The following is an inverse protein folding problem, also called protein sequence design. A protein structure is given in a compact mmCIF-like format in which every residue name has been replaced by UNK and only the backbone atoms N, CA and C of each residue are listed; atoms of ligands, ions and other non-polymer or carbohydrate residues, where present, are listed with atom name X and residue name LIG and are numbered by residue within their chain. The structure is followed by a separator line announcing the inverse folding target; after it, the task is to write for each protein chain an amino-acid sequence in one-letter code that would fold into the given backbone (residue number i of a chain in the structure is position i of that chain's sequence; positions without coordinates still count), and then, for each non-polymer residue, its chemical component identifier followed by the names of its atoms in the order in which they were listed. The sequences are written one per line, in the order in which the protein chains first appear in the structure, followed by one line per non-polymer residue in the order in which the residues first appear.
data_IF_833896073957
#
_entry.id   IF_833896073957
#
_cell.length_a   1.000
_cell.length_b   1.000
_cell.length_c   1.000
_cell.angle_alpha   90.00
_cell.angle_beta   90.00
_cell.angle_gamma   90.00
#
_symmetry.space_group_name_H-M   'P 1'
#
loop_
_entity.id
_entity.type
_entity.pdbx_description
1 polymer ?
#
# COMPACT_ATOMS: atom_id res chain seq x y z
N UNK A 1 41.65 -60.23 -15.44
CA UNK A 1 41.15 -58.98 -14.02
C UNK A 1 40.91 -57.80 -14.80
N UNK A 2 39.35 -57.55 -14.47
CA UNK A 2 38.64 -56.59 -15.43
C UNK A 2 38.19 -55.54 -14.12
N UNK A 3 38.87 -54.38 -14.24
CA UNK A 3 38.84 -53.66 -13.05
C UNK A 3 37.65 -52.51 -13.80
N UNK A 4 36.23 -52.78 -12.76
CA UNK A 4 35.17 -51.89 -13.07
C UNK A 4 35.15 -50.85 -12.05
N UNK A 5 35.36 -49.57 -13.40
CA UNK A 5 35.30 -48.32 -13.19
C UNK A 5 34.14 -47.69 -12.88
N UNK A 6 33.97 -47.51 -11.56
CA UNK A 6 32.66 -46.61 -10.97
C UNK A 6 32.41 -45.61 -11.72
N UNK A 7 31.79 -45.16 -12.20
CA UNK A 7 31.16 -43.34 -12.44
C UNK A 7 30.53 -42.89 -11.62
N UNK A 8 30.94 -42.49 -10.55
CA UNK A 8 30.13 -41.34 -9.39
C UNK A 8 29.57 -40.38 -10.11
N UNK A 9 28.00 -40.16 -10.55
CA UNK A 9 27.52 -38.92 -10.94
C UNK A 9 26.89 -37.93 -9.96
N UNK A 10 28.04 -37.24 -9.63
CA UNK A 10 27.86 -35.94 -9.21
C UNK A 10 26.51 -35.65 -9.27
N UNK A 11 25.42 -35.50 -8.29
CA UNK A 11 24.38 -35.33 -9.24
C UNK A 11 24.15 -33.29 -8.13
N UNK A 12 25.15 -32.41 -8.56
CA UNK A 12 25.31 -31.18 -8.16
C UNK A 12 23.49 -30.95 -8.35
N UNK A 13 23.04 -30.38 -7.02
CA UNK A 13 21.67 -29.56 -6.97
C UNK A 13 21.70 -28.21 -7.65
N UNK A 14 20.93 -28.33 -8.86
CA UNK A 14 20.53 -27.16 -9.53
C UNK A 14 20.14 -25.93 -8.82
N UNK A 15 20.27 -25.11 -7.99
CA UNK A 15 19.94 -24.07 -7.76
C UNK A 15 19.30 -23.35 -8.68
N UNK A 16 18.05 -23.34 -8.33
CA UNK A 16 16.92 -22.54 -9.42
C UNK A 16 17.07 -21.28 -9.44
N UNK A 17 17.49 -20.71 -10.39
CA UNK A 17 17.67 -19.57 -10.22
C UNK A 17 16.66 -18.48 -9.82
N UNK A 18 17.29 -17.50 -8.79
CA UNK A 18 15.83 -16.89 -7.80
C UNK A 18 15.26 -15.85 -9.14
N UNK A 19 14.09 -16.47 -9.15
CA UNK A 19 12.99 -15.38 -9.74
C UNK A 19 12.97 -14.40 -9.39
N UNK A 20 13.59 -13.39 -10.66
CA UNK A 20 13.42 -11.80 -10.19
C UNK A 20 11.88 -11.30 -10.27
N UNK A 21 11.46 -10.56 -9.23
CA UNK A 21 10.40 -9.77 -9.37
C UNK A 21 9.94 -8.64 -8.93
N UNK A 22 9.56 -7.18 -9.52
CA UNK A 22 9.39 -5.98 -9.84
C UNK A 22 8.47 -5.52 -8.96
N UNK A 23 8.58 -4.77 -7.58
CA UNK A 23 7.50 -4.85 -6.99
C UNK A 23 7.71 -2.68 -6.86
N UNK A 24 6.08 -2.48 -7.20
CA UNK A 24 6.76 -0.92 -6.83
C UNK A 24 5.52 -0.72 -5.46
N UNK A 25 5.18 0.34 -4.78
CA UNK A 25 4.91 0.93 -3.86
C UNK A 25 4.51 2.59 -4.04
N UNK A 26 3.20 3.04 -3.63
CA UNK A 26 2.81 4.06 -4.46
C UNK A 26 3.54 5.54 -3.66
N UNK A 27 3.72 5.66 -2.20
CA UNK A 27 4.30 6.66 -1.76
C UNK A 27 5.01 6.15 -0.21
N UNK A 28 5.42 6.64 0.37
CA UNK A 28 5.90 6.78 2.15
C UNK A 28 5.11 6.53 3.01
N UNK A 29 3.69 6.45 2.83
CA UNK A 29 2.95 6.29 4.17
C UNK A 29 3.20 5.35 5.22
N UNK A 30 2.67 4.90 6.09
CA UNK A 30 3.22 3.98 7.11
C UNK A 30 2.69 2.45 6.79
N UNK A 31 1.42 2.64 5.67
CA UNK A 31 0.78 1.35 5.79
C UNK A 31 1.81 0.48 4.64
N UNK A 32 2.57 0.82 3.40
CA UNK A 32 3.57 0.57 3.50
C UNK A 32 4.93 0.06 3.71
N UNK A 33 4.96 -0.04 5.54
CA UNK A 33 6.15 -0.86 5.56
C UNK A 33 5.43 -2.08 5.78
N UNK A 34 4.80 -2.78 5.91
CA UNK A 34 5.07 -4.52 6.40
C UNK A 34 5.28 -5.15 4.67
N UNK A 35 5.11 -4.04 3.57
CA UNK A 35 6.20 -4.49 2.38
C UNK A 35 7.75 -4.44 2.44
N UNK A 36 7.76 -3.05 2.86
CA UNK A 36 9.34 -2.72 3.50
C UNK A 36 10.13 -3.90 4.28
N UNK A 37 9.84 -4.39 5.35
CA UNK A 37 9.65 -5.32 6.36
C UNK A 37 9.85 -6.14 5.79
N UNK A 38 9.27 -6.76 5.08
CA UNK A 38 9.00 -8.38 4.36
C UNK A 38 10.24 -8.59 3.44
N UNK A 39 10.88 -7.13 3.04
CA UNK A 39 11.92 -6.73 2.10
C UNK A 39 13.24 -7.43 2.41
N UNK A 40 13.43 -6.31 3.81
CA UNK A 40 14.39 -6.22 4.61
C UNK A 40 14.88 -6.96 5.50
N UNK A 41 13.63 -7.48 5.67
CA UNK A 41 14.05 -9.10 6.16
C UNK A 41 14.53 -10.16 5.29
N UNK A 42 14.38 -10.47 4.17
CA UNK A 42 14.73 -11.20 3.59
C UNK A 42 13.61 -11.85 2.61
N UNK A 43 12.51 -12.27 3.34
CA UNK A 43 11.59 -12.59 3.52
C UNK A 43 11.55 -13.26 1.83
N UNK A 44 11.63 -12.56 1.26
CA UNK A 44 11.40 -12.24 -0.66
C UNK A 44 12.52 -13.91 -0.99
N UNK A 45 13.69 -13.70 -0.43
CA UNK A 45 14.36 -14.45 -0.68
C UNK A 45 14.74 -15.79 -0.29
N UNK A 46 14.15 -15.99 0.96
CA UNK A 46 14.03 -16.92 1.98
C UNK A 46 12.85 -18.20 0.98
N UNK A 47 11.74 -17.49 0.25
CA UNK A 47 10.41 -17.86 -0.42
C UNK A 47 11.44 -18.29 -2.44
N UNK A 48 12.80 -17.68 -2.22
CA UNK A 48 13.44 -17.91 -3.80
C UNK A 48 13.26 -17.16 -4.38
N UNK A 49 12.77 -15.86 -4.20
CA UNK A 49 12.42 -14.55 -5.62
C UNK A 49 13.19 -13.92 -4.65
N UNK A 50 13.98 -13.29 -6.00
CA UNK A 50 14.48 -12.03 -5.77
C UNK A 50 13.91 -10.53 -6.30
N UNK A 51 13.56 -9.75 -5.01
CA UNK A 51 12.45 -8.83 -5.36
C UNK A 51 13.27 -7.20 -5.32
N UNK A 52 12.82 -6.98 -6.20
CA UNK A 52 13.12 -5.21 -6.71
C UNK A 52 12.19 -4.42 -6.31
N UNK A 53 12.28 -3.49 -5.11
CA UNK A 53 11.37 -2.64 -4.81
C UNK A 53 11.90 -1.55 -5.23
N UNK A 54 10.70 -0.38 -6.13
CA UNK A 54 10.71 1.00 -6.87
C UNK A 54 9.34 1.50 -6.08
N UNK A 55 9.85 2.63 -5.83
CA UNK A 55 8.71 3.90 -5.63
C UNK A 55 8.58 4.42 -6.76
N UNK A 56 7.66 4.36 -7.04
CA UNK A 56 6.63 5.03 -8.39
C UNK A 56 5.99 6.13 -7.44
N UNK A 57 5.62 7.52 -7.48
CA UNK A 57 4.31 8.33 -6.57
C UNK A 57 3.00 8.19 -7.80
N UNK A 58 2.07 7.47 -6.97
CA UNK A 58 0.93 7.54 -6.85
C UNK A 58 0.45 6.51 -7.38
N UNK A 59 -0.91 6.17 -7.39
CA UNK A 59 -1.49 4.22 -7.47
C UNK A 59 -1.55 4.38 -8.76
N UNK A 60 -1.93 5.22 -9.92
CA UNK A 60 -2.44 5.66 -11.08
C UNK A 60 -1.23 4.84 -12.32
N UNK A 61 -0.05 5.73 -11.88
CA UNK A 61 1.14 5.10 -12.66
C UNK A 61 1.87 4.18 -11.95
N UNK A 62 1.33 3.75 -10.75
CA UNK A 62 1.96 2.48 -10.72
C UNK A 62 1.23 1.15 -11.67
N UNK A 63 -0.45 0.97 -11.57
CA UNK A 63 -1.29 0.36 -11.96
C UNK A 63 -0.64 0.42 -14.07
N UNK A 64 -0.35 2.03 -14.42
CA UNK A 64 -0.03 1.58 -15.97
C UNK A 64 1.15 0.72 -15.68
N UNK A 65 2.28 1.13 -15.13
CA UNK A 65 3.16 0.20 -15.27
C UNK A 65 3.22 -1.42 -14.86
N UNK A 66 2.66 -1.71 -14.29
CA UNK A 66 1.81 -3.26 -14.52
C UNK A 66 1.18 -3.61 -15.43
N UNK A 67 0.60 -2.75 -16.20
CA UNK A 67 -0.31 -3.05 -17.33
C UNK A 67 0.44 -3.52 -18.44
N UNK A 68 2.21 -2.99 -18.44
CA UNK A 68 2.63 -2.69 -19.03
C UNK A 68 3.82 -3.75 -19.05
N UNK A 69 3.41 -4.90 -18.08
CA UNK A 69 4.34 -5.61 -17.37
C UNK A 69 5.83 -5.42 -17.23
N UNK A 70 5.64 -3.91 -16.74
CA UNK A 70 7.09 -3.30 -16.39
C UNK A 70 7.15 -3.92 -14.59
N UNK A 71 5.80 -4.42 -14.18
CA UNK A 71 6.10 -4.79 -12.86
C UNK A 71 5.52 -5.84 -12.71
N UNK A 72 5.37 -6.91 -11.90
CA UNK A 72 4.84 -8.25 -11.18
C UNK A 72 3.79 -7.86 -9.82
N UNK A 73 4.00 -6.84 -9.09
CA UNK A 73 3.47 -6.51 -8.02
C UNK A 73 3.67 -5.34 -7.84
N UNK A 74 2.17 -4.70 -7.53
CA UNK A 74 1.98 -3.56 -6.77
C UNK A 74 1.14 -2.98 -5.97
N UNK A 75 1.97 -2.26 -4.56
CA UNK A 75 1.56 -2.19 -3.39
C UNK A 75 0.81 -0.46 -3.37
N UNK A 76 -0.50 -0.35 -3.74
CA UNK A 76 -1.55 0.56 -3.72
C UNK A 76 -2.24 0.81 -3.14
N UNK A 77 -3.01 1.94 -3.40
CA UNK A 77 -4.69 2.30 -2.88
C UNK A 77 -5.66 1.35 -3.97
N UNK A 78 -6.75 0.54 -3.84
CA UNK A 78 -7.63 0.23 -4.49
C UNK A 78 -8.37 1.01 -5.43
N UNK A 79 -8.37 2.32 -4.98
CA UNK A 79 -8.95 3.75 -5.73
C UNK A 79 -8.07 2.81 -7.58
N UNK A 80 -7.47 2.87 -7.25
CA UNK A 80 -5.82 2.91 -8.75
C UNK A 80 -6.82 1.91 -9.73
N UNK A 81 -6.42 0.33 -8.82
CA UNK A 81 -6.66 -0.90 -9.63
C UNK A 81 -8.30 -1.26 -9.72
N UNK A 82 -9.06 -0.23 -9.34
CA UNK A 82 -10.34 -0.76 -9.71
C UNK A 82 -10.84 0.48 -10.65
N UNK A 83 -10.37 1.49 -10.89
CA UNK A 83 -10.24 2.66 -11.73
C UNK A 83 -9.80 2.12 -12.77
N UNK A 84 -8.76 1.58 -13.07
CA UNK A 84 -8.45 0.69 -13.96
C UNK A 84 -9.46 -0.31 -14.74
N UNK A 85 -9.18 -1.41 -13.56
CA UNK A 85 -10.44 -2.38 -14.48
C UNK A 85 -11.60 -2.18 -15.11
N UNK A 86 -12.43 -0.90 -14.61
CA UNK A 86 -13.52 -0.08 -15.19
C UNK A 86 -13.04 0.28 -16.50
N UNK A 87 -11.65 0.67 -16.59
CA UNK A 87 -11.03 0.98 -17.92
C UNK A 87 -11.08 -0.60 -18.76
N UNK A 88 -11.22 -1.41 -18.48
CA UNK A 88 -10.79 -2.47 -19.50
C UNK A 88 -8.92 -3.18 -18.93
N UNK A 89 -8.71 -3.04 -17.63
CA UNK A 89 -7.63 -3.05 -17.51
C UNK A 89 -7.33 -4.41 -16.49
N UNK A 90 -6.40 -5.62 -17.22
CA UNK A 90 -6.47 -6.59 -16.59
C UNK A 90 -5.85 -6.58 -15.10
N UNK A 91 -6.33 -6.51 -14.32
CA UNK A 91 -5.86 -6.32 -13.31
C UNK A 91 -6.53 -7.15 -11.76
N UNK A 92 -6.04 -7.27 -10.60
CA UNK A 92 -6.63 -7.81 -9.60
C UNK A 92 -5.92 -7.62 -8.51
N UNK A 93 -6.61 -7.52 -7.70
CA UNK A 93 -6.22 -7.06 -6.11
C UNK A 93 -5.93 -8.22 -5.37
N UNK A 94 -5.26 -9.06 -5.01
CA UNK A 94 -4.71 -10.52 -4.09
C UNK A 94 -4.50 -10.34 -2.98
N UNK A 95 -3.92 -9.03 -2.49
CA UNK A 95 -4.20 -9.10 -0.68
C UNK A 95 -4.77 -7.80 -0.63
N UNK A 96 -5.10 -7.57 0.69
CA UNK A 96 -5.63 -6.37 1.19
C UNK A 96 -5.22 -6.00 2.80
N UNK A 97 -3.84 -5.43 2.99
CA UNK A 97 -3.46 -5.11 4.19
C UNK A 97 -3.81 -4.06 5.53
N UNK A 98 -4.74 -3.13 4.65
CA UNK A 98 -4.92 -2.22 5.77
C UNK A 98 -6.39 -1.60 4.80
N UNK A 99 -7.39 -1.97 5.58
CA UNK A 99 -8.69 -1.55 5.44
C UNK A 99 -9.33 -0.14 5.39
N UNK A 100 -8.66 0.77 6.19
CA UNK A 100 -9.41 1.83 6.44
C UNK A 100 -8.70 2.76 5.86
N UNK A 101 -9.24 4.45 6.14
CA UNK A 101 -8.96 5.77 5.94
C UNK A 101 -8.44 6.39 6.36
N UNK A 102 -6.78 6.26 6.58
CA UNK A 102 -5.60 6.79 7.74
C UNK A 102 -5.29 8.09 6.99
N UNK A 103 -6.17 8.72 6.57
CA UNK A 103 -5.36 9.83 6.58
C UNK A 103 -6.01 11.51 7.12
N UNK A 104 -5.27 11.94 7.44
CA UNK A 104 -6.02 13.74 7.57
C UNK A 104 -5.64 14.71 7.12
N UNK A 105 -6.85 15.97 6.43
CA UNK A 105 -6.57 16.73 6.01
C UNK A 105 -5.93 17.92 7.26
N UNK A 106 -4.47 18.12 6.36
CA UNK A 106 -3.64 18.94 7.08
C UNK A 106 -3.49 20.45 6.18
N UNK A 107 -3.86 21.88 6.98
CA UNK A 107 -4.24 23.18 5.98
C UNK A 107 -2.63 24.19 6.57
N UNK A 108 -2.42 24.76 5.67
CA UNK A 108 -1.98 26.33 6.18
C UNK A 108 -2.25 26.78 7.42
N UNK A 109 -1.12 27.63 8.22
CA UNK A 109 -1.38 28.25 9.52
C UNK A 109 -2.99 29.09 9.20
N UNK A 110 -3.03 29.54 8.26
CA UNK A 110 -3.97 30.97 7.94
C UNK A 110 -4.95 30.47 7.85
N UNK A 111 -5.31 28.77 7.49
CA UNK A 111 -7.10 28.14 7.38
C UNK A 111 -7.53 27.93 8.50
N UNK A 112 -8.76 28.61 8.88
CA UNK A 112 -8.95 27.89 10.36
C UNK A 112 -10.32 27.51 10.39
N UNK A 113 -11.04 27.47 9.12
CA UNK A 113 -12.32 26.83 9.27
C UNK A 113 -12.68 26.23 7.50
N UNK A 114 -13.40 25.16 7.26
CA UNK A 114 -13.79 24.55 6.41
C UNK A 114 -13.81 25.76 5.08
N UNK A 115 -14.48 26.55 5.18
CA UNK A 115 -15.20 27.84 4.67
C UNK A 115 -13.92 28.33 4.04
N UNK A 116 -12.70 29.05 4.39
CA UNK A 116 -11.49 29.19 4.05
C UNK A 116 -10.92 27.99 3.23
N UNK A 117 -11.21 27.25 2.32
CA UNK A 117 -10.97 26.09 1.98
C UNK A 117 -11.65 26.50 0.22
N UNK A 118 -12.51 27.55 0.24
CA UNK A 118 -13.40 27.68 -1.24
C UNK A 118 -12.32 28.50 -2.02
N UNK A 119 -12.46 27.71 -3.53
CA UNK A 119 -11.23 28.31 -4.77
C UNK A 119 -9.82 28.09 -4.00
N UNK A 120 -9.59 27.52 -3.32
CA UNK A 120 -7.93 27.12 -3.16
C UNK A 120 -7.42 25.91 -3.50
N UNK A 121 -6.03 26.14 -3.67
CA UNK A 121 -4.91 24.55 -4.33
C UNK A 121 -5.24 23.73 -3.76
N UNK A 122 -4.94 22.45 -3.30
CA UNK A 122 -5.04 21.15 -2.34
C UNK A 122 -4.50 20.33 -2.89
N UNK A 123 -2.88 19.84 -2.51
CA UNK A 123 -1.86 19.39 -3.10
C UNK A 123 -2.18 17.19 -2.73
N UNK A 124 -2.46 17.05 -3.79
CA UNK A 124 -2.18 15.63 -3.74
C UNK A 124 -1.69 15.00 -4.35
N UNK A 125 -0.92 13.52 -4.09
CA UNK A 125 -0.39 12.68 -4.79
C UNK A 125 -0.07 12.45 -6.06
N UNK A 126 -1.22 11.92 -6.81
CA UNK A 126 -1.22 11.66 -8.14
C UNK A 126 -3.07 12.06 -8.18
N UNK A 127 -3.74 12.47 -9.69
CA UNK A 127 -5.42 12.53 -10.03
C UNK A 127 -5.12 10.89 -9.86
N UNK A 128 -6.95 10.60 -9.58
CA UNK A 128 -7.05 8.96 -9.49
C UNK A 128 -6.22 8.12 -8.62
N UNK A 129 -6.00 8.70 -7.61
CA UNK A 129 -5.13 8.52 -6.26
C UNK A 129 -5.65 8.57 -5.09
N UNK A 130 -5.49 7.96 -3.63
CA UNK A 130 -6.10 7.49 -2.68
C UNK A 130 -6.48 9.48 -2.13
N UNK A 131 -5.17 10.17 -2.49
CA UNK A 131 -5.00 11.20 -1.65
C UNK A 131 -6.30 12.04 -2.21
N UNK A 132 -6.33 11.87 -3.54
CA UNK A 132 -7.65 13.15 -4.33
C UNK A 132 -9.00 11.99 -3.55
N UNK A 133 -8.83 11.00 -3.53
CA UNK A 133 -10.37 10.15 -3.00
C UNK A 133 -10.51 10.78 -1.56
N UNK A 134 -9.48 10.69 -0.92
CA UNK A 134 -9.83 11.20 0.65
C UNK A 134 -9.53 13.03 0.80
N UNK A 135 -9.35 13.67 -0.32
CA UNK A 135 -9.41 15.40 -0.27
C UNK A 135 -11.02 15.60 -1.06
N UNK A 136 -11.76 14.35 -1.62
CA UNK A 136 -13.28 14.46 -1.88
C UNK A 136 -13.77 14.04 -1.12
N UNK A 137 -13.94 13.59 0.22
CA UNK A 137 -14.39 12.54 1.33
C UNK A 137 -14.25 14.05 1.88
N UNK A 138 -13.41 14.68 2.53
CA UNK A 138 -12.80 15.49 3.69
C UNK A 138 -13.78 16.47 2.97
N UNK A 139 -14.11 17.34 1.74
CA UNK A 139 -14.85 18.44 1.07
C UNK A 139 -15.81 18.27 1.30
N UNK A 140 -16.63 16.88 0.93
CA UNK A 140 -17.87 16.53 1.27
C UNK A 140 -18.05 16.50 3.08
N UNK A 141 -17.49 16.10 3.37
CA UNK A 141 -17.19 16.38 5.19
C UNK A 141 -17.95 17.81 5.79
N UNK A 142 -16.88 18.30 4.76
CA UNK A 142 -16.97 19.88 5.16
C UNK A 142 -18.48 20.59 4.74
N UNK A 143 -19.02 20.09 4.06
CA UNK A 143 -20.54 20.74 2.97
C UNK A 143 -19.98 21.59 1.70
N UNK A 144 -18.59 21.04 1.25
CA UNK A 144 -18.16 21.61 -0.12
C UNK A 144 -18.33 21.12 -1.24
N UNK A 145 -18.49 21.33 -2.64
CA UNK A 145 -18.65 21.03 -3.63
C UNK A 145 -17.04 20.45 -4.49
N UNK A 146 -17.36 19.82 -5.35
CA UNK A 146 -15.82 19.27 -6.15
C UNK A 146 -15.50 21.22 -7.11
N UNK A 147 -16.84 22.18 -7.16
CA UNK A 147 -16.14 23.36 -7.59
C UNK A 147 -15.53 24.29 -6.72
N UNK A 148 -15.55 23.71 -5.42
CA UNK A 148 -14.84 24.79 -4.44
C UNK A 148 -13.59 24.53 -3.94
N UNK A 149 -12.58 23.17 -5.01
CA UNK A 149 -11.26 23.30 -4.63
C UNK A 149 -10.80 22.88 -5.79
N UNK A 150 -9.22 23.19 -6.48
CA UNK A 150 -8.80 22.59 -7.06
C UNK A 150 -7.64 21.42 -6.73
N UNK A 151 -7.47 20.91 -7.09
CA UNK A 151 -6.30 19.44 -6.55
C UNK A 151 -5.03 19.87 -7.80
N UNK A 152 -4.18 20.04 -7.06
CA UNK A 152 -2.62 19.99 -8.35
C UNK A 152 -1.39 19.19 -7.45
N UNK A 153 -1.31 18.33 -8.17
CA UNK A 153 -0.23 17.20 -8.31
C UNK A 153 0.88 17.41 -7.69
N UNK A 154 1.16 16.98 -6.53
CA UNK A 154 2.56 18.01 -5.73
C UNK A 154 3.77 16.36 -5.55
N UNK A 155 3.17 14.85 -5.82
CA UNK A 155 4.13 13.87 -5.53
C UNK A 155 3.70 13.39 -4.19
N UNK A 156 5.33 12.85 -3.77
CA UNK A 156 4.82 12.45 -2.26
C UNK A 156 4.93 13.47 -1.12
N UNK A 157 4.78 12.49 0.02
CA UNK A 157 4.34 13.45 1.29
C UNK A 157 5.59 15.08 2.05
N UNK A 158 6.63 14.66 1.39
CA UNK A 158 7.64 15.86 1.85
C UNK A 158 7.28 17.07 0.89
N UNK A 159 7.74 17.18 -0.38
CA UNK A 159 7.09 18.46 -1.35
C UNK A 159 5.46 18.76 -1.30
N UNK A 160 4.58 18.12 -0.42
CA UNK A 160 3.30 18.14 -0.35
C UNK A 160 3.31 19.21 0.90
N UNK A 161 3.93 18.73 1.93
CA UNK A 161 4.02 19.06 3.24
C UNK A 161 4.87 20.75 2.85
N UNK A 162 5.91 20.95 2.63
CA UNK A 162 6.89 22.59 2.22
C UNK A 162 5.36 22.65 0.94
N UNK A 163 4.90 22.57 0.53
CA UNK A 163 3.73 23.73 -0.20
C UNK A 163 2.66 23.98 0.24
N UNK A 164 2.35 23.50 1.67
CA UNK A 164 1.58 23.79 2.65
C UNK A 164 1.92 25.33 3.22
N UNK A 165 2.95 24.30 3.68
CA UNK A 165 3.72 25.48 4.77
C UNK A 165 4.46 26.75 4.11
N UNK A 166 4.95 26.52 3.19
CA UNK A 166 4.65 27.72 2.01
C UNK A 166 4.10 28.98 1.84
N UNK A 167 2.85 27.81 1.97
CA UNK A 167 1.50 28.90 1.71
C UNK A 167 1.13 28.56 0.11
N UNK A 168 2.23 27.67 -0.68
CA UNK A 168 1.84 27.52 -1.95
C UNK A 168 0.77 27.36 -2.22
N UNK A 169 -0.15 25.77 -1.84
CA UNK A 169 -1.06 26.02 -1.50
C UNK A 169 -1.78 25.79 -0.14
N UNK A 170 -2.52 25.67 0.03
CA UNK A 170 -4.00 25.90 1.35
C UNK A 170 -3.90 24.52 1.96
N UNK A 171 -3.74 23.26 1.59
CA UNK A 171 -3.79 22.13 1.99
C UNK A 171 -3.40 20.81 1.45
N UNK A 172 -3.25 19.41 2.14
CA UNK A 172 -2.91 18.66 1.71
C UNK A 172 -3.46 17.38 2.37
N UNK A 173 -3.39 16.16 1.60
CA UNK A 173 -4.35 15.14 2.29
C UNK A 173 -2.99 14.25 2.63
N UNK A 174 -2.57 14.03 4.20
CA UNK A 174 -1.43 13.08 4.66
C UNK A 174 -2.16 12.39 5.17
N UNK A 175 -1.13 10.97 5.34
CA UNK A 175 -1.00 9.73 6.72
C UNK A 175 0.36 10.00 7.50
N UNK A 176 0.09 8.91 8.24
CA UNK A 176 1.69 8.99 9.08
C UNK A 176 2.66 8.11 8.33
N UNK A 177 4.13 7.86 8.17
CA UNK A 177 4.19 9.42 9.39
C UNK A 177 4.36 11.00 8.97
N UNK A 178 4.09 10.98 7.42
CA UNK A 178 3.67 12.32 6.95
C UNK A 178 2.99 13.45 7.90
N UNK A 179 1.64 13.13 8.32
CA UNK A 179 0.96 13.58 9.47
C UNK A 179 1.97 14.29 10.73
N UNK A 180 2.55 13.75 11.44
CA UNK A 180 2.97 13.49 12.55
C UNK A 180 4.40 14.58 12.33
N UNK A 181 5.14 14.21 10.95
CA UNK A 181 6.07 15.28 10.73
C UNK A 181 5.27 16.92 10.26
N UNK A 182 4.04 16.82 9.89
CA UNK A 182 3.48 18.18 9.06
C UNK A 182 2.93 18.91 10.74
N UNK A 183 2.25 17.80 11.11
CA UNK A 183 1.88 18.77 12.60
C UNK A 183 3.65 18.85 13.36
N UNK A 184 4.75 18.89 13.52
CA UNK A 184 5.53 18.68 14.11
C UNK A 184 6.16 20.70 14.03
N UNK A 185 5.72 20.55 12.56
CA UNK A 185 6.15 21.88 11.81
C UNK A 185 5.36 23.22 12.25
N UNK A 186 3.97 22.45 13.32
CA UNK A 186 3.09 23.83 13.23
C UNK A 186 2.00 23.58 12.36
N UNK A 187 1.86 23.03 10.78
CA UNK A 187 0.63 22.78 10.70
C UNK A 187 -0.33 22.00 11.20
N UNK A 188 -1.88 22.36 10.87
CA UNK A 188 -2.88 22.08 11.41
C UNK A 188 -3.54 20.60 10.85
N UNK A 189 -3.98 20.14 11.63
CA UNK A 189 -5.48 19.03 11.06
C UNK A 189 -6.70 19.95 11.37
N UNK A 190 -7.24 20.21 10.30
CA UNK A 190 -8.65 20.61 10.31
C UNK A 190 -9.61 19.21 10.00
N UNK A 191 -9.20 17.88 9.74
CA UNK A 191 -10.66 16.99 10.03
C UNK A 191 -9.36 15.45 10.06
N UNK A 192 -9.84 14.77 10.69
CA UNK A 192 -9.00 13.13 10.43
C UNK A 192 -9.64 12.11 10.06
N UNK A 193 -10.15 11.65 8.62
CA UNK A 193 -10.60 10.78 7.97
C UNK A 193 -10.49 9.53 8.60
N UNK A 194 -9.66 9.25 9.62
CA UNK A 194 -9.44 7.50 9.97
C UNK A 194 -10.43 8.02 11.27
N UNK A 195 -10.86 8.04 12.01
CA UNK A 195 -11.72 8.78 12.75
C UNK A 195 -13.27 7.97 12.34
N UNK A 196 -13.52 8.44 11.11
CA UNK A 196 -14.86 8.04 10.34
C UNK A 196 -15.00 6.41 9.89
N UNK A 197 -14.11 5.61 10.28
CA UNK A 197 -14.48 4.44 10.22
C UNK A 197 -14.45 3.33 9.14
N UNK A 198 -14.30 4.71 8.44
CA UNK A 198 -14.69 3.82 6.97
C UNK A 198 -14.10 3.03 6.53
N UNK A 199 -14.69 1.90 6.60
CA UNK A 199 -13.98 1.08 4.97
C UNK A 199 -13.26 1.26 3.80
N UNK A 200 -12.50 1.66 3.47
CA UNK A 200 -11.26 1.60 2.55
C UNK A 200 -10.23 0.58 2.29
N UNK A 201 -10.13 0.12 0.62
CA UNK A 201 -8.59 -0.95 0.36
C UNK A 201 -7.70 0.15 0.56
N UNK A 202 -7.36 0.66 1.41
CA UNK A 202 -6.04 1.54 1.29
C UNK A 202 -4.73 0.76 1.14
N UNK A 203 -4.21 -0.13 1.99
CA UNK A 203 -3.11 -0.97 1.13
C UNK A 203 -3.00 -1.87 0.51
N UNK A 204 -3.23 -2.44 -0.92
CA UNK A 204 -3.79 -3.65 -1.57
C UNK A 204 -2.36 -4.02 -2.13
N UNK A 205 -1.84 -5.12 -2.37
CA UNK A 205 -1.27 -6.21 -3.16
C UNK A 205 -1.92 -6.63 -4.47
N UNK A 206 -1.63 -5.85 -5.78
CA UNK A 206 -2.06 -5.79 -7.17
C UNK A 206 -1.34 -6.85 -8.01
N UNK A 207 -1.65 -7.55 -8.69
CA UNK A 207 -1.27 -7.74 -10.55
C UNK A 207 -2.08 -8.28 -11.23
N UNK A 208 -1.33 -8.77 -12.19
CA UNK A 208 -2.62 -8.94 -13.66
C UNK A 208 -3.28 -10.27 -13.41
N UNK A 209 -4.16 -10.34 -14.14
CA UNK A 209 -5.02 -12.22 -13.93
C UNK A 209 -4.43 -13.00 -14.61
N UNK A 210 -4.04 -12.49 -16.05
CA UNK A 210 -2.84 -13.06 -16.78
C UNK A 210 -2.01 -14.00 -16.01
N UNK A 211 -0.81 -12.44 -15.34
CA UNK A 211 0.37 -13.28 -14.67
C UNK A 211 0.01 -14.03 -13.26
N UNK A 212 -1.37 -13.49 -12.28
CA UNK A 212 -1.81 -14.73 -11.20
C UNK A 212 -1.90 -16.41 -12.12
N UNK A 213 -2.96 -16.33 -13.20
CA UNK A 213 -3.22 -17.65 -13.82
C UNK A 213 -1.61 -18.18 -14.23
N UNK A 214 -0.93 -17.98 -14.90
CA UNK A 214 -0.11 -18.03 -14.93
C UNK A 214 1.08 -18.28 -14.46
N UNK A 215 1.76 -17.84 -13.25
CA UNK A 215 2.29 -18.11 -12.45
C UNK A 215 2.30 -18.29 -10.78
N UNK A 216 0.87 -18.79 -10.58
CA UNK A 216 0.28 -19.26 -9.31
C UNK A 216 1.12 -19.81 -8.21
N UNK A 217 2.04 -20.36 -8.60
CA UNK A 217 3.50 -20.44 -7.69
C UNK A 217 4.03 -19.56 -6.75
N UNK A 218 4.80 -18.73 -8.28
CA UNK A 218 5.29 -17.47 -7.71
C UNK A 218 4.68 -16.20 -6.85
N UNK A 219 3.02 -16.05 -7.43
CA UNK A 219 2.07 -15.24 -6.84
C UNK A 219 1.65 -15.97 -4.98
N UNK A 220 2.39 -17.65 -4.79
CA UNK A 220 1.48 -17.81 -3.75
C UNK A 220 2.78 -17.61 -2.84
N UNK A 221 4.45 -17.58 -3.16
CA UNK A 221 5.58 -17.87 -2.35
C UNK A 221 5.66 -16.48 -2.24
N UNK A 222 5.21 -15.10 -2.72
CA UNK A 222 5.17 -13.85 -2.62
C UNK A 222 3.97 -13.22 -1.56
N UNK A 223 2.69 -13.97 -1.66
CA UNK A 223 1.81 -13.87 -0.64
C UNK A 223 2.40 -14.79 0.57
N UNK A 224 3.25 -15.96 0.70
CA UNK A 224 3.77 -16.99 1.84
C UNK A 224 4.66 -15.17 2.59
N UNK A 225 5.71 -15.18 1.84
CA UNK A 225 6.62 -13.72 2.07
C UNK A 225 5.87 -12.47 3.11
N UNK A 226 4.73 -11.83 2.08
CA UNK A 226 4.18 -11.35 2.32
C UNK A 226 3.57 -10.94 3.59
N UNK A 227 2.97 -12.38 4.26
CA UNK A 227 2.01 -12.73 5.53
C UNK A 227 3.18 -12.87 6.55
N UNK A 228 4.36 -13.58 6.32
CA UNK A 228 5.22 -13.46 7.51
C UNK A 228 5.94 -11.98 7.55
N UNK A 229 6.12 -11.19 6.87
CA UNK A 229 6.30 -9.89 7.07
C UNK A 229 5.08 -8.77 7.29
N UNK A 230 3.73 -9.47 7.56
CA UNK A 230 2.71 -8.50 8.34
C UNK A 230 3.30 -8.80 9.66
N UNK A 231 3.04 -9.85 9.76
CA UNK A 231 3.90 -10.60 11.38
C UNK A 231 4.76 -9.79 11.75
N UNK A 232 5.75 -9.84 11.29
CA UNK A 232 7.38 -9.51 11.54
C UNK A 232 7.30 -7.68 11.61
N UNK A 233 6.13 -7.57 11.09
CA UNK A 233 5.91 -5.42 11.50
C UNK A 233 5.15 -5.40 12.83
N UNK A 234 4.26 -6.19 12.71
CA UNK A 234 3.51 -6.21 13.80
C UNK A 234 4.16 -6.60 15.58
N UNK A 235 4.95 -7.35 15.25
CA UNK A 235 6.01 -7.62 16.43
C UNK A 235 7.00 -7.85 16.66
N UNK A 236 7.85 -6.78 16.19
CA UNK A 236 9.38 -6.35 15.96
C UNK A 236 9.24 -4.82 15.70
N UNK A 237 8.76 -3.49 16.57
CA UNK A 237 8.39 -2.32 16.57
C UNK A 237 9.51 -1.91 16.05
N UNK A 238 10.74 -2.19 16.60
CA UNK A 238 12.26 -1.84 16.56
C UNK A 238 12.85 -1.47 15.14
N UNK A 239 12.54 -2.88 14.63
CA UNK A 239 13.10 -3.67 13.45
C UNK A 239 12.40 -2.31 12.37
N UNK A 240 11.02 -2.29 12.74
CA UNK A 240 10.14 -1.73 11.71
C UNK A 240 10.13 -0.30 11.80
N UNK A 241 10.58 0.19 12.73
CA UNK A 241 10.75 1.81 12.51
C UNK A 241 12.01 2.12 12.15
N UNK A 242 13.24 0.99 12.50
CA UNK A 242 14.49 1.14 11.42
C UNK A 242 14.25 1.24 9.72
N UNK A 243 13.28 -0.20 9.19
CA UNK A 243 12.66 0.01 7.97
C UNK A 243 11.91 1.38 7.65
N UNK A 244 11.36 1.79 8.32
CA UNK A 244 10.48 3.24 8.24
C UNK A 244 11.45 4.35 7.74
N UNK A 245 12.09 4.45 8.89
CA UNK A 245 13.37 5.87 8.80
C UNK A 245 14.34 5.45 7.23
N UNK A 246 14.28 4.37 6.74
CA UNK A 246 15.46 3.98 5.53
C UNK A 246 14.63 4.40 4.44
N UNK A 247 13.07 4.03 4.67
CA UNK A 247 12.51 4.41 3.55
C UNK A 247 12.04 5.93 3.14
N UNK A 248 11.71 6.25 4.46
CA UNK A 248 10.52 7.76 4.67
C UNK A 248 11.80 8.98 4.72
N UNK A 249 13.30 8.27 5.05
CA UNK A 249 14.24 8.81 5.35
C UNK A 249 14.06 10.25 7.02
N UNK A 250 12.79 9.71 7.13
CA UNK A 250 12.61 10.26 9.18
C UNK A 250 13.35 10.22 9.87
N UNK A 251 13.83 11.04 10.63
CA UNK A 251 14.85 10.79 11.64
C UNK A 251 14.38 11.11 12.98
N UNK A 252 13.29 11.72 13.13
CA UNK A 252 12.39 11.79 14.00
C UNK A 252 11.79 10.29 14.90
N UNK A 253 12.49 9.82 15.51
CA UNK A 253 12.09 8.54 16.63
C UNK A 253 10.99 7.80 17.07
N UNK A 254 10.14 9.48 17.30
CA UNK A 254 8.97 9.76 18.51
C UNK A 254 7.94 9.83 17.34
N UNK A 255 8.01 10.37 16.32
CA UNK A 255 7.33 10.16 14.80
C UNK A 255 7.39 8.42 14.00
N UNK A 256 8.62 8.08 14.46
CA UNK A 256 8.45 6.46 13.58
C UNK A 256 7.33 5.54 14.85
N UNK A 257 7.90 6.01 15.94
CA UNK A 257 6.97 4.65 16.93
C UNK A 257 5.44 5.61 16.70
N UNK A 258 5.07 6.41 16.96
CA UNK A 258 3.87 6.91 16.95
C UNK A 258 2.88 6.27 15.50
N UNK A 259 3.86 6.38 14.67
CA UNK A 259 3.59 5.65 13.17
C UNK A 259 3.05 4.60 13.26
N UNK A 260 4.32 3.58 13.82
CA UNK A 260 4.52 2.26 13.87
C UNK A 260 2.41 1.85 14.57
N UNK A 261 2.68 2.68 16.09
CA UNK A 261 1.56 2.17 16.67
C UNK A 261 0.27 2.53 16.04
N UNK A 262 0.18 3.68 15.52
CA UNK A 262 -1.16 4.19 14.71
C UNK A 262 -1.49 3.06 13.85
N UNK A 263 -0.61 2.04 13.11
CA UNK A 263 -0.98 1.79 11.54
C UNK A 263 -0.51 0.00 12.34
N UNK A 264 -0.55 -0.47 13.33
CA UNK A 264 -0.14 -1.78 13.95
C UNK A 264 -1.77 -2.03 14.26
N UNK A 265 -2.65 -0.96 15.03
CA UNK A 265 -3.95 -1.41 15.61
C UNK A 265 -4.44 -2.45 14.25
N UNK A 266 -4.84 -1.50 13.12
CA UNK A 266 -5.70 -2.15 12.20
C UNK A 266 -4.80 -2.69 10.91
N UNK A 267 -3.45 -3.12 11.07
CA UNK A 267 -2.58 -3.91 10.17
C UNK A 267 -3.64 -5.52 10.16
N UNK A 268 -4.10 -5.78 9.26
CA UNK A 268 -4.65 -7.23 9.00
C UNK A 268 -3.23 -8.15 8.76
N UNK A 269 -3.10 -8.76 9.79
CA UNK A 269 -1.81 -10.13 10.30
C UNK A 269 -2.75 -11.35 8.72
N UNK A 270 -3.49 -11.57 8.25
CA UNK A 270 -4.35 -12.52 6.98
C UNK A 270 -5.26 -11.31 6.12
N UNK A 271 -4.64 -10.80 5.05
CA UNK A 271 -4.54 -9.66 4.10
C UNK A 271 -5.74 -10.21 3.15
N UNK A 272 -6.58 -11.09 3.90
CA UNK A 272 -7.78 -10.97 2.74
C UNK A 272 -8.81 -9.76 2.14
N UNK A 273 -9.06 -9.50 1.57
CA UNK A 273 -9.77 -8.32 0.90
C UNK A 273 -11.05 -8.60 1.30
N UNK A 274 -11.06 -6.94 1.73
CA UNK A 274 -12.98 -6.96 2.35
C UNK A 274 -14.04 -6.62 1.53
N UNK A 275 -14.53 -7.24 0.93
CA UNK A 275 -15.89 -6.98 -0.03
C UNK A 275 -16.38 -5.08 0.12
N UNK A 276 -16.85 -5.21 1.97
CA UNK A 276 -17.10 -4.08 1.99
C UNK A 276 -16.36 -3.05 1.23
N UNK A 277 -15.27 -2.87 1.99
CA UNK A 277 -13.75 -2.17 1.57
C UNK A 277 -13.65 -1.55 -0.14
N UNK A 278 -14.13 -2.56 -0.63
CA UNK A 278 -14.06 -2.38 -2.22
C UNK A 278 -15.02 -2.11 -3.10
N UNK A 279 -16.54 -2.40 -2.26
CA UNK A 279 -17.66 -1.55 -2.39
C UNK A 279 -17.90 0.26 -2.20
N UNK A 280 -17.18 0.87 -0.82
CA UNK A 280 -17.00 1.99 -0.53
C UNK A 280 -15.58 2.60 -1.72
N UNK A 281 -15.04 1.84 -2.47
CA UNK A 281 -14.21 2.36 -3.18
C UNK A 281 -14.72 2.62 -4.87
N UNK A 282 -15.81 1.73 -4.93
CA UNK A 282 -16.38 1.75 -6.03
C UNK A 282 -16.45 3.00 -6.95
N UNK A 283 -16.28 3.91 -7.82
CA UNK A 283 -17.06 4.96 -7.92
C UNK A 283 -18.52 5.29 -8.43
N UNK A 284 -19.38 6.14 -7.76
CA UNK A 284 -20.79 6.22 -7.40
C UNK A 284 -21.72 5.99 -8.42
N UNK A 285 -21.02 6.62 -10.04
CA UNK A 285 -21.37 6.87 -10.73
C UNK A 285 -21.56 5.59 -11.75
N UNK A 286 -20.33 4.41 -11.33
CA UNK A 286 -20.18 2.90 -11.80
C UNK A 286 -20.64 2.22 -11.32
N UNK A 287 -20.92 2.09 -10.25
CA UNK A 287 -21.54 1.02 -8.92
C UNK A 287 -22.78 0.22 -9.90
N UNK A 288 -23.55 0.78 -10.59
CA UNK A 288 -24.59 -0.30 -10.71
C UNK A 288 -24.34 -1.45 -12.01
N UNK A 289 -23.54 -2.53 -11.92
CA UNK A 289 -23.75 -3.74 -12.96
C UNK A 289 -22.56 -4.78 -12.50
N UNK A 290 -21.60 -4.27 -11.40
CA UNK A 290 -20.23 -4.65 -11.71
C UNK A 290 -19.93 -5.32 -10.06
N UNK A 291 -20.05 -6.60 -10.01
CA UNK A 291 -20.13 -7.44 -8.34
C UNK A 291 -18.54 -6.94 -7.97
N UNK A 292 -18.40 -7.10 -6.83
CA UNK A 292 -17.44 -6.88 -5.91
C UNK A 292 -16.25 -7.50 -6.39
N UNK A 293 -16.28 -8.88 -6.35
CA UNK A 293 -16.06 -9.77 -6.55
C UNK A 293 -14.66 -9.96 -8.28
N UNK A 294 -15.63 -8.94 -9.05
CA UNK A 294 -14.43 -8.85 -9.85
C UNK A 294 -13.47 -8.47 -9.87
N UNK A 295 -13.21 -7.40 -8.48
CA UNK A 295 -12.42 -6.77 -8.60
C UNK A 295 -10.89 -7.14 -7.67
N UNK A 296 -10.96 -8.50 -6.86
CA UNK A 296 -9.85 -9.06 -6.32
C UNK A 296 -10.42 -10.89 -6.22
N UNK A 297 -9.22 -11.24 -5.79
CA UNK A 297 -9.06 -12.73 -5.69
C UNK A 297 -8.50 -13.00 -4.73
N UNK A 298 -9.10 -13.97 -3.61
CA UNK A 298 -8.97 -14.32 -2.92
C UNK A 298 -8.15 -15.55 -2.32
N UNK A 299 -8.32 -16.33 -3.61
CA UNK A 299 -8.20 -17.30 -3.51
C UNK A 299 -6.57 -18.25 -2.94
N UNK A 300 -5.65 -17.44 -3.33
CA UNK A 300 -4.58 -17.87 -2.65
C UNK A 300 -4.18 -17.64 -0.93
N UNK A 301 -4.75 -16.55 -0.80
CA UNK A 301 -4.53 -16.53 0.74
C UNK A 301 -5.79 -17.48 1.52
N UNK A 302 -6.56 -17.55 0.80
CA UNK A 302 -7.86 -18.65 1.68
C UNK A 302 -7.08 -20.22 2.14
N UNK A 303 -6.40 -20.57 0.06
CA UNK A 303 -5.70 -22.08 0.59
C UNK A 303 -4.41 -21.99 1.84
N UNK A 304 -3.89 -20.92 1.79
CA UNK A 304 -2.51 -20.68 2.83
C UNK A 304 -3.33 -20.80 4.43
N UNK A 305 -4.70 -20.02 4.58
CA UNK A 305 -5.34 -19.92 5.66
C UNK A 305 -5.69 -21.33 5.89
N UNK A 306 -6.68 -22.33 4.99
CA UNK A 306 -6.52 -23.66 5.28
C UNK A 306 -5.68 -24.74 5.29
N UNK A 307 -4.44 -24.33 4.58
CA UNK A 307 -3.40 -25.47 5.42
C UNK A 307 -2.55 -24.49 6.92
N UNK A 308 -3.37 -23.93 7.40
CA UNK A 308 -2.88 -23.59 8.71
C UNK A 308 -1.07 -23.15 8.95
N UNK A 309 -0.78 -22.37 7.59
CA UNK A 309 0.21 -21.53 7.54
C UNK A 309 0.09 -20.31 8.41
N UNK A 310 -1.03 -19.33 8.36
CA UNK A 310 -1.02 -18.41 9.15
C UNK A 310 -0.81 -18.67 10.78
N UNK A 311 -1.80 -19.70 11.38
CA UNK A 311 -1.94 -20.05 12.71
C UNK A 311 -0.01 -20.43 12.80
N UNK A 312 0.77 -21.39 11.82
CA UNK A 312 2.09 -21.28 12.33
C UNK A 312 2.79 -20.76 12.30
N UNK A 313 2.77 -19.37 11.80
CA UNK A 313 3.44 -18.28 12.01
C UNK A 313 3.15 -17.54 13.28
N UNK A 314 2.14 -17.50 13.68
CA UNK A 314 1.54 -17.17 14.88
C UNK A 314 2.33 -17.48 15.90
N UNK A 315 2.84 -18.99 15.94
CA UNK A 315 3.47 -19.94 16.78
C UNK A 315 4.87 -19.70 17.26
N UNK A 316 5.06 -19.11 16.01
CA UNK A 316 7.02 -19.02 15.78
C UNK A 316 7.30 -17.90 16.01
N UNK A 317 6.38 -17.11 15.83
CA UNK A 317 6.84 -15.53 16.29
C UNK A 317 6.35 -15.20 17.90
N UNK A 318 5.99 -16.04 18.71
CA UNK A 318 5.40 -15.99 20.24
C UNK A 318 7.30 -16.33 20.86
#
# INVERSE_FOLDING_TARGET
MLALIILALLVIPWAGDAQTVRISYAGTSGYNVPLWVTHEAGLFKKQGLTADLILIGGGSTNIQALVANELRFANVSGSAPIQAAFQGADVVIIASSYNLMPYSFVVHRDIRSPADLRGKRIAISRLGGITEVAGRLAFEKFGLGPKDMTFVQAGPDSPRIAAVQSGEVAATVIAPPGLFAATSLGLKVLADLGDLGVKYPTAVMVTTRFYLAQNRSVVKKFLIAFVEGLHLYVQKKDFSNGVMQKYTKLSNQEVLSKSHDYFVKNTLLVPLTDPIAIKNALPADKASGRGVEEFYDNSLLQELVNEGFVEGIAKKLR
#
